data_IF_832519653244
#
_entry.id   IF_832519653244
#
_cell.length_a   1.000
_cell.length_b   1.000
_cell.length_c   1.000
_cell.angle_alpha   90.00
_cell.angle_beta   90.00
_cell.angle_gamma   90.00
#
_symmetry.space_group_name_H-M   'P 1'
#
loop_
_entity.id
_entity.type
_entity.pdbx_description
1 polymer ?
#
# COMPACT_ATOMS: atom_id res chain seq x y z
N UNK A 1 -13.55 -32.60 57.14
CA UNK A 1 -12.68 -31.90 58.20
C UNK A 1 -12.78 -30.51 56.99
N UNK A 2 -12.30 -29.25 58.15
CA UNK A 2 -12.06 -27.77 57.42
C UNK A 2 -10.76 -27.76 57.55
N UNK A 3 -9.38 -28.23 56.29
CA UNK A 3 -8.30 -28.17 56.52
C UNK A 3 -7.78 -26.68 56.84
N UNK A 4 -6.74 -26.76 57.68
CA UNK A 4 -6.36 -25.49 58.62
C UNK A 4 -5.37 -25.08 57.46
N UNK A 5 -5.63 -24.29 56.57
CA UNK A 5 -5.29 -23.28 55.46
C UNK A 5 -3.80 -22.56 57.03
N UNK A 6 -2.81 -22.73 56.27
CA UNK A 6 -1.43 -22.32 57.24
C UNK A 6 -1.81 -20.70 56.67
N UNK A 7 -2.03 -19.86 57.52
CA UNK A 7 -2.31 -18.72 57.94
C UNK A 7 -0.38 -18.29 57.49
N UNK A 8 -0.08 -16.96 56.95
CA UNK A 8 0.89 -16.46 56.08
C UNK A 8 0.94 -15.09 56.41
N UNK A 9 1.09 -14.37 57.59
CA UNK A 9 1.20 -13.11 57.76
C UNK A 9 2.32 -12.88 56.56
N UNK A 10 2.21 -11.48 55.50
CA UNK A 10 2.60 -11.16 54.94
C UNK A 10 2.42 -9.36 55.28
N UNK A 11 3.65 -8.89 55.43
CA UNK A 11 4.21 -7.87 56.52
C UNK A 11 4.23 -6.91 54.92
N UNK A 12 3.61 -5.63 54.56
CA UNK A 12 4.06 -4.66 53.42
C UNK A 12 3.48 -3.60 53.63
N UNK A 13 4.69 -2.60 52.74
CA UNK A 13 5.28 -1.21 53.38
C UNK A 13 3.77 -0.49 52.54
N UNK A 14 3.40 0.72 53.64
CA UNK A 14 2.12 1.44 53.20
C UNK A 14 2.14 1.66 51.55
N UNK A 15 3.11 2.20 51.09
CA UNK A 15 3.40 2.77 49.42
C UNK A 15 2.41 1.10 48.86
N UNK A 16 3.37 0.23 49.32
CA UNK A 16 2.74 -1.11 48.29
C UNK A 16 0.92 -1.42 48.64
N UNK A 17 0.40 -1.06 50.20
CA UNK A 17 -1.13 -1.49 50.59
C UNK A 17 -1.77 -0.69 49.52
N UNK A 18 -1.32 0.91 49.36
CA UNK A 18 -2.13 1.77 48.37
C UNK A 18 -2.05 1.11 47.28
N UNK A 19 -0.47 0.85 46.28
CA UNK A 19 -0.88 0.27 45.20
C UNK A 19 -1.95 -1.17 44.72
N UNK A 20 -2.06 -1.84 45.78
CA UNK A 20 -2.73 -2.90 46.20
C UNK A 20 -4.35 -2.85 45.76
N UNK A 21 -4.34 -1.40 46.98
CA UNK A 21 -6.14 -1.06 47.53
C UNK A 21 -6.28 -0.25 45.72
N UNK A 22 -5.72 0.42 44.86
CA UNK A 22 -5.89 1.02 43.88
C UNK A 22 -6.27 -0.17 42.07
N UNK A 23 -5.18 -1.22 42.68
CA UNK A 23 -5.90 -2.51 41.75
C UNK A 23 -7.03 -3.09 42.31
N UNK A 24 -6.94 -3.00 43.28
CA UNK A 24 -8.44 -3.91 44.14
C UNK A 24 -9.48 -2.90 43.71
N UNK A 25 -9.93 -1.71 43.67
CA UNK A 25 -10.85 -1.02 42.73
C UNK A 25 -10.89 -1.09 41.68
N UNK A 26 -9.83 -1.18 40.73
CA UNK A 26 -10.07 -1.67 39.10
C UNK A 26 -10.52 -2.60 38.81
N UNK A 27 -9.98 -3.72 39.95
CA UNK A 27 -10.16 -5.49 39.26
C UNK A 27 -11.15 -6.50 40.28
N UNK A 28 -12.73 -5.55 40.87
CA UNK A 28 -13.39 -5.60 41.70
C UNK A 28 -13.40 -6.98 42.41
N UNK A 29 -11.67 -7.59 42.84
CA UNK A 29 -10.95 -8.27 43.95
C UNK A 29 -10.83 -8.36 45.20
N UNK A 30 -10.34 -9.29 46.23
CA UNK A 30 -9.66 -9.02 47.37
C UNK A 30 -8.31 -8.97 47.57
N UNK A 31 -7.73 -8.05 48.46
CA UNK A 31 -6.28 -7.69 48.67
C UNK A 31 -6.04 -9.25 48.57
N UNK A 32 -6.34 -10.16 49.32
CA UNK A 32 -5.26 -11.19 49.25
C UNK A 32 -5.72 -12.33 47.99
N UNK A 33 -6.18 -12.00 47.26
CA UNK A 33 -6.55 -12.71 46.07
C UNK A 33 -5.40 -12.23 45.27
N UNK A 34 -5.29 -10.97 45.19
CA UNK A 34 -4.23 -10.24 44.65
C UNK A 34 -2.89 -10.47 44.93
N UNK A 35 -2.31 -10.39 46.03
CA UNK A 35 -1.52 -11.24 47.08
C UNK A 35 -1.11 -12.57 46.42
N UNK A 36 -2.28 -13.43 46.64
CA UNK A 36 -2.19 -14.87 46.06
C UNK A 36 -1.35 -14.71 44.84
N UNK A 37 -1.93 -14.35 43.56
CA UNK A 37 -1.89 -13.93 42.50
C UNK A 37 -0.63 -13.84 42.01
N UNK A 38 -0.10 -12.95 42.89
CA UNK A 38 1.20 -11.90 42.10
C UNK A 38 2.48 -13.02 42.96
N UNK A 39 2.07 -13.92 44.25
CA UNK A 39 3.27 -14.58 44.42
C UNK A 39 3.18 -15.55 43.78
N UNK A 40 2.07 -16.29 43.39
CA UNK A 40 2.03 -17.91 42.19
C UNK A 40 2.71 -17.19 41.30
N UNK A 41 2.94 -15.99 40.19
CA UNK A 41 3.66 -15.45 39.17
C UNK A 41 4.64 -15.19 39.38
N UNK A 42 5.31 -14.80 41.10
CA UNK A 42 6.87 -14.80 41.20
C UNK A 42 7.09 -16.13 41.72
N UNK A 43 6.59 -17.26 41.63
CA UNK A 43 7.46 -18.41 42.29
C UNK A 43 7.52 -19.40 40.86
N UNK A 44 6.64 -19.50 40.46
CA UNK A 44 6.21 -19.99 38.68
C UNK A 44 6.96 -19.31 37.91
N UNK A 45 7.24 -18.17 38.30
CA UNK A 45 8.25 -17.63 37.18
C UNK A 45 9.75 -17.70 37.39
N UNK A 46 10.12 -18.76 36.36
CA UNK A 46 11.71 -19.00 36.48
C UNK A 46 12.35 -18.03 36.26
N UNK A 47 13.27 -17.63 37.29
CA UNK A 47 14.23 -16.25 37.01
C UNK A 47 15.24 -16.13 36.13
N UNK A 48 14.76 -16.95 34.81
CA UNK A 48 16.00 -16.44 33.87
C UNK A 48 15.15 -16.28 32.49
N UNK A 49 13.61 -15.34 32.92
CA UNK A 49 12.92 -14.38 32.08
C UNK A 49 12.82 -13.34 32.45
N UNK A 50 13.85 -12.74 32.80
CA UNK A 50 13.23 -10.78 33.39
C UNK A 50 14.12 -10.25 31.96
N UNK A 51 14.94 -10.83 31.15
CA UNK A 51 15.12 -10.34 29.97
C UNK A 51 14.15 -9.90 28.55
N UNK A 52 13.36 -10.65 29.00
CA UNK A 52 12.32 -10.91 28.24
C UNK A 52 10.81 -9.38 28.12
N UNK A 53 11.01 -9.53 29.57
CA UNK A 53 9.66 -7.91 29.73
C UNK A 53 9.89 -6.95 29.59
N UNK A 54 11.09 -6.28 28.54
CA UNK A 54 11.00 -4.81 28.47
C UNK A 54 10.94 -4.45 27.01
N UNK A 55 10.50 -5.95 26.14
CA UNK A 55 10.91 -5.70 24.63
C UNK A 55 9.12 -5.20 24.14
N UNK A 56 8.32 -5.81 24.49
CA UNK A 56 6.58 -6.03 24.86
C UNK A 56 6.47 -4.68 24.24
N UNK A 57 6.62 -3.58 24.37
CA UNK A 57 6.19 -2.67 24.42
C UNK A 57 6.79 -1.83 23.09
N UNK A 58 8.02 -2.10 23.10
CA UNK A 58 8.80 -1.85 22.03
C UNK A 58 8.13 -2.52 20.58
N UNK A 59 8.47 -3.91 20.22
CA UNK A 59 7.83 -4.43 19.68
C UNK A 59 6.27 -3.72 18.82
N UNK A 60 5.72 -3.95 19.65
CA UNK A 60 3.84 -3.09 19.43
C UNK A 60 4.25 -2.02 18.73
N UNK A 61 5.29 -1.06 19.23
CA UNK A 61 6.04 0.70 18.30
C UNK A 61 5.85 -0.56 17.11
N UNK A 62 7.07 -1.24 17.04
CA UNK A 62 7.50 -1.62 15.60
C UNK A 62 6.84 -2.16 14.67
N UNK A 63 5.79 -2.54 15.38
CA UNK A 63 4.58 -3.34 14.25
C UNK A 63 3.66 -2.37 13.74
N UNK A 64 3.73 -1.13 14.69
CA UNK A 64 2.31 -0.13 14.13
C UNK A 64 3.62 1.39 13.64
N UNK A 65 4.56 0.59 13.22
CA UNK A 65 5.07 1.53 12.25
C UNK A 65 5.45 0.62 10.99
N UNK A 66 6.00 -0.39 11.52
CA UNK A 66 5.36 -1.29 9.97
C UNK A 66 4.07 -1.61 9.38
N UNK A 67 3.22 -1.35 9.96
CA UNK A 67 1.53 -1.13 9.48
C UNK A 67 1.69 0.12 9.00
N UNK A 68 2.17 1.52 9.38
CA UNK A 68 2.57 2.87 8.58
C UNK A 68 3.49 3.03 7.67
N UNK A 69 4.62 1.99 7.72
CA UNK A 69 4.90 1.86 6.70
C UNK A 69 4.63 1.51 5.04
N UNK A 70 3.78 0.17 5.32
CA UNK A 70 3.18 -0.70 4.49
C UNK A 70 2.06 0.05 4.06
N UNK A 71 1.18 1.00 4.52
CA UNK A 71 0.23 2.19 3.91
C UNK A 71 1.05 3.33 3.44
N UNK A 72 2.13 3.55 3.76
CA UNK A 72 3.09 4.68 2.76
C UNK A 72 3.39 4.19 1.33
N UNK A 73 3.76 2.76 1.86
CA UNK A 73 4.32 2.26 0.45
C UNK A 73 3.03 1.66 -0.22
N UNK A 74 1.70 1.45 -0.13
CA UNK A 74 0.72 1.09 -0.70
C UNK A 74 0.03 2.57 -1.54
N UNK A 75 0.18 3.51 -0.68
CA UNK A 75 -0.25 4.84 -1.25
C UNK A 75 0.78 5.50 -2.10
N UNK A 76 1.99 5.21 -2.04
CA UNK A 76 3.11 5.40 -2.99
C UNK A 76 2.97 4.82 -4.22
N UNK A 77 2.58 3.31 -4.36
CA UNK A 77 2.31 2.35 -5.41
C UNK A 77 1.01 3.15 -6.43
N UNK A 78 -0.15 3.82 -5.83
CA UNK A 78 -1.32 3.92 -6.20
C UNK A 78 -0.60 5.14 -6.64
N UNK A 79 0.34 6.28 -6.51
CA UNK A 79 0.55 7.26 -7.14
C UNK A 79 1.21 6.85 -8.48
N UNK A 80 2.16 6.07 -8.26
CA UNK A 80 2.92 5.99 -9.59
C UNK A 80 1.83 5.25 -10.65
N UNK A 81 1.07 4.23 -10.31
CA UNK A 81 0.24 3.65 -11.22
C UNK A 81 -0.67 5.36 -11.79
N UNK A 82 -0.98 5.82 -11.08
CA UNK A 82 -2.04 7.10 -11.49
C UNK A 82 -0.84 8.59 -12.43
N UNK A 83 0.23 8.48 -11.88
CA UNK A 83 1.22 8.55 -12.68
C UNK A 83 1.50 8.37 -14.02
N UNK A 84 2.58 6.66 -14.26
CA UNK A 84 2.04 6.38 -15.25
C UNK A 84 0.94 6.57 -16.27
N UNK A 85 -0.08 6.27 -15.55
CA UNK A 85 -1.64 6.75 -16.21
C UNK A 85 -2.08 7.81 -17.31
N UNK A 86 -1.62 8.76 -16.25
CA UNK A 86 -1.52 10.87 -16.78
C UNK A 86 -0.23 10.66 -17.97
N UNK A 87 0.81 10.28 -17.91
CA UNK A 87 1.90 9.80 -18.43
C UNK A 87 1.70 9.38 -19.75
N UNK A 88 1.33 8.57 -19.73
CA UNK A 88 0.82 7.79 -20.76
C UNK A 88 -0.45 7.95 -21.73
N UNK A 89 -1.37 8.50 -21.09
CA UNK A 89 -2.35 9.60 -21.81
C UNK A 89 -1.74 10.58 -22.42
N UNK A 90 -0.76 11.41 -21.98
CA UNK A 90 -0.60 12.72 -22.39
C UNK A 90 0.68 12.59 -23.39
N UNK A 91 1.46 11.84 -23.54
CA UNK A 91 2.02 11.00 -24.26
C UNK A 91 1.37 10.60 -25.90
N UNK A 92 0.43 9.52 -25.38
CA UNK A 92 -0.67 9.27 -26.41
C UNK A 92 -1.74 10.20 -27.49
N UNK A 93 -2.13 10.87 -26.58
CA UNK A 93 -2.21 12.21 -27.02
C UNK A 93 -1.21 12.60 -28.05
N UNK A 94 -0.25 13.40 -27.45
CA UNK A 94 0.73 13.74 -28.53
C UNK A 94 1.67 13.12 -29.61
N UNK A 95 1.45 11.83 -29.39
CA UNK A 95 1.78 10.91 -30.69
C UNK A 95 0.41 11.21 -31.69
N UNK A 96 -0.54 10.85 -30.81
CA UNK A 96 -1.77 11.27 -31.81
C UNK A 96 -1.90 12.51 -32.78
N UNK A 97 -1.51 13.53 -31.78
CA UNK A 97 -1.67 14.99 -32.38
C UNK A 97 -0.37 15.54 -33.73
N UNK A 98 0.95 14.68 -33.31
CA UNK A 98 2.19 14.39 -34.16
C UNK A 98 1.90 13.78 -35.82
N UNK A 99 0.69 12.26 -35.55
CA UNK A 99 0.59 11.57 -36.49
C UNK A 99 -0.14 12.83 -37.41
N UNK A 100 -1.40 13.27 -36.60
CA UNK A 100 -2.73 13.98 -37.31
C UNK A 100 -1.75 15.40 -38.39
N UNK A 101 -0.94 15.60 -37.76
CA UNK A 101 0.02 16.58 -37.94
C UNK A 101 0.69 16.23 -39.34
N UNK A 102 1.42 14.91 -39.22
CA UNK A 102 2.26 14.39 -40.64
C UNK A 102 1.33 14.07 -41.68
N UNK A 103 -0.14 13.14 -41.63
CA UNK A 103 -0.88 12.73 -42.47
C UNK A 103 -1.26 14.28 -42.86
N UNK A 104 -1.75 15.06 -42.45
CA UNK A 104 -1.95 16.61 -42.81
C UNK A 104 -1.09 16.96 -44.09
N UNK A 105 0.03 17.30 -43.76
CA UNK A 105 1.33 18.05 -44.40
C UNK A 105 2.15 16.80 -45.54
N UNK A 106 2.11 15.22 -45.40
CA UNK A 106 1.79 14.62 -46.74
C UNK A 106 0.22 14.16 -47.45
N UNK A 107 -0.47 14.23 -46.83
CA UNK A 107 -1.76 14.26 -48.24
C UNK A 107 -1.82 12.69 -48.41
N UNK A 108 -0.98 12.08 -48.05
CA UNK A 108 -0.76 10.85 -48.57
C UNK A 108 -1.42 9.77 -47.66
N UNK A 109 -2.06 8.44 -48.22
CA UNK A 109 -2.47 7.71 -46.92
C UNK A 109 -1.21 7.02 -46.57
N UNK A 110 -0.30 6.64 -45.10
CA UNK A 110 0.27 6.41 -44.96
C UNK A 110 0.12 4.98 -44.05
N UNK A 111 0.87 3.99 -43.95
CA UNK A 111 0.77 2.95 -43.11
C UNK A 111 1.48 3.09 -41.37
N UNK A 112 1.34 2.50 -40.95
CA UNK A 112 1.98 2.53 -39.19
C UNK A 112 3.67 2.53 -39.07
N UNK A 113 3.82 1.86 -40.24
CA UNK A 113 5.72 1.47 -40.42
C UNK A 113 5.98 3.02 -41.12
N UNK A 114 5.71 3.39 -42.45
CA UNK A 114 6.20 4.42 -42.96
C UNK A 114 5.73 5.75 -41.69
N UNK A 115 4.90 6.21 -40.92
CA UNK A 115 4.38 7.05 -39.98
C UNK A 115 6.04 7.18 -39.06
N UNK A 116 6.38 5.90 -38.89
CA UNK A 116 7.22 5.63 -37.79
C UNK A 116 8.88 6.18 -38.20
N UNK A 117 9.00 6.07 -40.10
CA UNK A 117 10.22 6.55 -40.59
C UNK A 117 9.91 8.36 -40.57
N UNK A 118 9.01 8.70 -39.98
CA UNK A 118 8.83 10.21 -40.02
C UNK A 118 8.43 10.65 -38.26
N UNK A 119 8.28 9.92 -37.65
CA UNK A 119 8.27 10.34 -36.53
C UNK A 119 9.43 9.10 -35.65
N UNK A 120 9.98 9.95 -34.17
CA UNK A 120 10.75 9.13 -33.28
C UNK A 120 9.63 8.46 -32.04
N UNK A 121 8.64 7.76 -32.95
CA UNK A 121 8.01 7.00 -31.78
C UNK A 121 8.26 5.57 -32.11
N UNK A 122 7.85 4.64 -31.25
CA UNK A 122 8.30 3.21 -31.21
C UNK A 122 6.56 2.45 -32.25
N UNK A 123 6.84 1.76 -32.51
CA UNK A 123 5.51 0.91 -33.46
C UNK A 123 4.54 0.95 -32.65
N UNK A 124 4.66 0.01 -31.67
CA UNK A 124 3.09 0.31 -30.53
C UNK A 124 2.45 1.86 -30.06
N UNK A 125 3.37 2.94 -30.49
CA UNK A 125 2.81 4.15 -29.35
C UNK A 125 2.56 4.74 -30.71
N UNK A 126 2.99 4.66 -31.81
CA UNK A 126 2.46 4.94 -33.68
C UNK A 126 0.63 4.17 -33.62
N UNK A 127 0.47 2.88 -33.32
CA UNK A 127 -0.64 2.22 -33.73
C UNK A 127 -1.75 2.94 -33.05
N UNK A 128 -1.14 2.84 -31.30
CA UNK A 128 -2.27 3.37 -30.46
C UNK A 128 -2.53 5.00 -31.09
N UNK A 129 -1.81 5.59 -31.04
CA UNK A 129 -2.21 6.88 -31.43
C UNK A 129 -3.18 7.01 -32.80
N UNK A 130 -2.62 5.83 -33.50
CA UNK A 130 -3.74 5.97 -35.12
C UNK A 130 -5.02 4.96 -34.37
N UNK A 131 -4.90 4.20 -33.74
CA UNK A 131 -6.77 3.73 -33.24
C UNK A 131 -7.10 4.68 -32.30
N UNK A 132 -6.63 5.62 -31.83
CA UNK A 132 -7.63 6.91 -31.12
C UNK A 132 -7.90 7.50 -32.18
N UNK A 133 -7.07 8.31 -32.67
CA UNK A 133 -7.20 9.10 -34.47
C UNK A 133 -8.69 8.22 -35.14
N UNK A 134 -8.63 7.10 -35.22
CA UNK A 134 -10.33 6.38 -35.53
C UNK A 134 -10.78 6.42 -34.90
N UNK A 135 -10.76 5.98 -33.51
CA UNK A 135 -12.15 6.14 -32.58
C UNK A 135 -12.68 7.64 -32.75
N UNK A 136 -11.89 8.24 -33.02
CA UNK A 136 -12.17 9.90 -32.85
C UNK A 136 -12.93 10.34 -34.09
N UNK A 137 -12.51 9.04 -35.54
CA UNK A 137 -13.07 9.57 -36.77
C UNK A 137 -12.51 10.96 -37.46
N UNK A 138 -11.09 10.97 -36.71
CA UNK A 138 -9.95 11.69 -38.05
C UNK A 138 -9.36 11.37 -39.22
N UNK A 139 -8.99 10.08 -38.66
CA UNK A 139 -8.33 9.24 -39.80
C UNK A 139 -9.15 8.00 -40.38
N UNK A 140 -9.26 7.49 -41.27
CA UNK A 140 -10.23 6.53 -42.10
C UNK A 140 -9.34 5.72 -42.63
N UNK A 141 -9.16 4.21 -42.76
CA UNK A 141 -8.32 3.57 -43.71
C UNK A 141 -8.34 3.03 -44.72
N UNK A 142 -7.99 3.69 -45.73
CA UNK A 142 -8.09 3.75 -46.98
C UNK A 142 -7.88 2.22 -47.80
N UNK A 143 -6.61 1.36 -47.12
CA UNK A 143 -6.32 0.22 -48.00
C UNK A 143 -6.63 -0.97 -46.76
N UNK A 144 -7.21 -1.99 -46.83
CA UNK A 144 -7.13 -3.09 -46.69
C UNK A 144 -6.51 -4.32 -46.46
N UNK A 145 -4.85 -4.33 -46.94
CA UNK A 145 -3.70 -5.01 -47.46
C UNK A 145 -2.94 -5.32 -46.26
N UNK A 146 -2.13 -6.49 -46.31
CA UNK A 146 -0.96 -6.65 -45.31
C UNK A 146 -0.52 -5.34 -44.26
N UNK A 147 -0.59 -4.30 -44.80
CA UNK A 147 0.09 -3.35 -43.90
C UNK A 147 -1.36 -1.88 -44.36
N UNK A 148 -2.32 -1.81 -43.56
CA UNK A 148 -3.39 -0.99 -43.46
C UNK A 148 -2.81 0.28 -43.34
N UNK A 149 -3.07 1.15 -44.28
CA UNK A 149 -2.88 2.65 -44.81
C UNK A 149 -4.28 3.53 -44.05
N UNK A 150 -3.43 4.43 -43.43
CA UNK A 150 -4.55 5.82 -42.53
C UNK A 150 -4.51 7.00 -43.68
N UNK A 151 -5.54 7.57 -43.52
CA UNK A 151 -5.58 9.18 -44.23
C UNK A 151 -6.54 10.30 -43.70
N UNK A 152 -6.33 11.46 -43.27
CA UNK A 152 -7.05 12.12 -42.29
C UNK A 152 -8.56 12.44 -43.55
N UNK A 153 -9.56 12.39 -42.54
CA UNK A 153 -11.06 12.35 -43.34
C UNK A 153 -11.44 13.88 -43.53
N UNK A 154 -11.70 13.75 -44.71
CA UNK A 154 -12.49 15.06 -45.33
C UNK A 154 -11.40 15.73 -46.24
N UNK A 155 -9.75 15.12 -46.57
CA UNK A 155 -9.11 15.55 -47.56
C UNK A 155 -9.25 14.02 -48.69
#
# INVERSE_FOLDING_TARGET
MRDNLKKANVVLTKDLIDQIDEKKNHHHGSRSQLIRQALAEYFDGNPESDTKLCLKPIRKKLESVGDSIDEIQNELQWFDKKIDAITSREMIRKVSEDIEKLLLEKEEPLSVPDIGEHLPYEQNELLRGVEILEDRFTVVRVEQGKLPKWKIRGN
#
